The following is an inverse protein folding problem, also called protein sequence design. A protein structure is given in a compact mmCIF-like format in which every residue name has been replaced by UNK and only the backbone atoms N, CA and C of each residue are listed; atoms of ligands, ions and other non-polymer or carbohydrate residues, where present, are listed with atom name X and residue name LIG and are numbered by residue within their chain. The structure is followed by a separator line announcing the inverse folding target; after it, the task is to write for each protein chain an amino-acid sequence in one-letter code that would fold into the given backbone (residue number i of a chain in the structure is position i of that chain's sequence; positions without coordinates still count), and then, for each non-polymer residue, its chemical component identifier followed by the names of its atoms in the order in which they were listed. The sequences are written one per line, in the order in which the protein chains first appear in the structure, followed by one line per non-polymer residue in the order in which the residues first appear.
data_IF_242979462728
#
_entry.id   IF_242979462728
#
_cell.length_a   1.000
_cell.length_b   1.000
_cell.length_c   1.000
_cell.angle_alpha   90.00
_cell.angle_beta   90.00
_cell.angle_gamma   90.00
#
_symmetry.space_group_name_H-M   'P 1'
#
loop_
_entity.id
_entity.type
_entity.pdbx_description
1 polymer ?
#
# COMPACT_ATOMS: atom_id res chain seq x y z
N UNK A 1 -10.90 58.85 -15.74
CA UNK A 1 -10.99 59.05 -14.44
C UNK A 1 -11.12 57.74 -13.63
N UNK A 2 -10.34 57.06 -13.17
CA UNK A 2 -10.11 56.04 -12.81
C UNK A 2 -10.65 56.17 -11.20
N UNK A 3 -11.48 56.05 -10.93
CA UNK A 3 -11.44 55.43 -8.91
C UNK A 3 -10.66 54.38 -8.44
N UNK A 4 -9.70 55.23 -7.70
CA UNK A 4 -8.61 54.18 -6.94
C UNK A 4 -9.68 54.15 -5.80
N UNK A 5 -9.65 52.79 -5.36
CA UNK A 5 -10.58 52.16 -4.27
C UNK A 5 -9.82 52.99 -2.53
N UNK A 6 -10.63 53.23 -2.24
CA UNK A 6 -10.46 53.81 -0.90
C UNK A 6 -9.87 52.77 0.17
N UNK A 7 -8.77 52.99 0.92
CA UNK A 7 -8.22 52.67 1.99
C UNK A 7 -8.60 52.24 2.77
N UNK A 8 -10.08 51.68 2.98
CA UNK A 8 -10.94 51.51 3.76
C UNK A 8 -9.81 50.61 5.15
N UNK A 9 -9.79 51.69 6.52
CA UNK A 9 -8.81 51.08 7.56
C UNK A 9 -8.91 49.51 7.51
N UNK A 10 -7.75 49.41 7.37
CA UNK A 10 -7.28 47.61 8.12
C UNK A 10 -7.25 47.48 9.26
N UNK A 11 -7.63 47.83 10.49
CA UNK A 11 -7.86 47.29 11.85
C UNK A 11 -6.72 46.16 12.11
N UNK A 12 -5.87 46.41 12.72
CA UNK A 12 -4.63 45.63 13.17
C UNK A 12 -5.42 44.48 13.28
N UNK A 13 -4.45 43.93 12.51
CA UNK A 13 -4.78 42.08 11.89
C UNK A 13 -3.20 41.76 13.16
N UNK A 14 -3.77 41.09 14.19
CA UNK A 14 -3.14 40.48 15.11
C UNK A 14 -2.02 39.15 14.72
N UNK A 15 -0.54 39.13 14.74
CA UNK A 15 0.27 38.62 14.36
C UNK A 15 -0.22 37.18 14.25
N UNK A 16 -1.05 36.70 14.71
CA UNK A 16 -1.39 35.07 14.63
C UNK A 16 -2.98 35.15 13.82
N UNK A 17 -3.60 35.90 13.23
CA UNK A 17 -4.76 35.79 12.77
C UNK A 17 -4.29 36.32 11.17
N UNK A 18 -2.77 36.68 10.88
CA UNK A 18 -2.01 36.73 10.07
C UNK A 18 -1.21 35.19 9.19
N UNK A 19 -0.71 34.71 10.23
CA UNK A 19 -0.51 33.15 10.44
C UNK A 19 -1.46 32.38 9.90
N UNK A 20 -2.40 32.21 10.11
CA UNK A 20 -3.85 31.38 9.78
C UNK A 20 -4.42 31.52 8.68
N UNK A 21 -4.32 32.99 8.12
CA UNK A 21 -4.18 33.18 6.61
C UNK A 21 -3.22 32.74 5.98
N UNK A 22 -2.16 33.13 5.95
CA UNK A 22 -1.36 32.84 5.49
C UNK A 22 -1.40 31.21 4.96
N UNK A 23 -1.33 30.28 6.00
CA UNK A 23 -1.45 29.01 6.03
C UNK A 23 -2.78 28.69 5.14
N UNK A 24 -3.66 28.90 5.44
CA UNK A 24 -4.94 28.57 4.67
C UNK A 24 -4.93 28.89 3.57
N UNK A 25 -4.57 30.17 2.92
CA UNK A 25 -4.05 30.25 1.46
C UNK A 25 -3.27 29.11 0.91
N UNK A 26 -1.87 29.10 2.02
CA UNK A 26 -0.96 27.63 0.91
C UNK A 26 -1.80 26.41 0.87
N UNK A 27 -2.71 26.03 2.25
CA UNK A 27 -3.56 24.35 2.36
C UNK A 27 -4.29 24.46 0.89
N UNK A 28 -5.64 25.98 0.03
CA UNK A 28 -6.04 26.00 -0.67
C UNK A 28 -5.17 25.85 -2.17
N UNK A 29 -4.32 26.43 -2.01
CA UNK A 29 -2.76 26.28 -3.26
C UNK A 29 -2.47 25.05 -3.46
N UNK A 30 -2.35 24.40 -2.30
CA UNK A 30 -1.96 22.96 -2.62
C UNK A 30 -2.78 21.79 -3.14
N UNK A 31 -4.32 21.98 -2.28
CA UNK A 31 -5.30 21.20 -2.44
C UNK A 31 -5.75 21.63 -3.97
N UNK A 32 -5.62 23.41 -4.76
CA UNK A 32 -5.87 23.54 -6.37
C UNK A 32 -4.62 22.60 -6.96
N UNK A 33 -3.65 22.43 -6.80
CA UNK A 33 -2.79 22.04 -7.59
C UNK A 33 -2.82 20.53 -7.89
N UNK A 34 -2.83 19.57 -6.28
CA UNK A 34 -3.87 18.33 -6.40
C UNK A 34 -4.44 17.96 -7.17
N UNK A 35 -5.70 18.88 -6.53
CA UNK A 35 -6.52 18.76 -7.90
C UNK A 35 -6.77 18.91 -9.58
N UNK A 36 -5.56 19.66 -9.89
CA UNK A 36 -5.14 20.13 -11.65
C UNK A 36 -4.44 18.71 -11.70
N UNK A 37 -3.60 18.28 -10.95
CA UNK A 37 -2.83 17.08 -11.36
C UNK A 37 -3.85 15.57 -11.59
N UNK A 38 -4.65 15.55 -10.17
CA UNK A 38 -5.68 14.67 -10.79
C UNK A 38 -6.28 14.51 -11.55
N UNK A 39 -6.92 15.96 -12.38
CA UNK A 39 -7.92 16.21 -13.66
C UNK A 39 -6.77 15.54 -14.83
N UNK A 40 -5.76 15.88 -15.10
CA UNK A 40 -4.71 16.13 -16.22
C UNK A 40 -4.47 14.27 -15.84
N UNK A 41 -3.91 13.45 -14.85
CA UNK A 41 -3.57 11.98 -14.72
C UNK A 41 -5.44 11.49 -15.32
N UNK A 42 -6.56 12.16 -14.89
CA UNK A 42 -7.87 11.29 -15.65
C UNK A 42 -8.15 11.29 -17.13
N UNK A 43 -7.65 12.62 -17.49
CA UNK A 43 -7.49 12.76 -19.12
C UNK A 43 -6.98 11.96 -19.99
N UNK A 44 -5.48 11.91 -19.31
CA UNK A 44 -4.45 10.71 -19.66
C UNK A 44 -5.11 9.47 -19.73
N UNK A 45 -5.50 8.74 -18.98
CA UNK A 45 -6.18 7.26 -18.96
C UNK A 45 -7.09 7.42 -20.09
N UNK A 46 -7.98 8.34 -19.96
CA UNK A 46 -9.15 8.63 -20.73
C UNK A 46 -8.83 8.37 -21.92
N UNK A 47 -7.31 9.32 -22.47
CA UNK A 47 -6.95 9.16 -23.92
C UNK A 47 -6.46 7.79 -24.15
N UNK A 48 -5.82 7.10 -23.21
CA UNK A 48 -5.24 5.90 -23.13
C UNK A 48 -6.29 5.01 -23.85
N UNK A 49 -7.87 5.09 -22.78
CA UNK A 49 -8.86 3.85 -23.03
C UNK A 49 -9.23 3.80 -24.12
N UNK A 50 -9.46 5.35 -25.02
CA UNK A 50 -9.95 5.47 -25.68
C UNK A 50 -8.98 4.97 -26.94
N UNK A 51 -7.56 4.84 -27.22
CA UNK A 51 -6.54 4.07 -27.90
C UNK A 51 -6.87 3.00 -28.12
N UNK A 52 -6.78 2.40 -26.71
CA UNK A 52 -6.86 0.64 -26.55
C UNK A 52 -8.23 0.10 -27.71
N UNK A 53 -9.43 0.82 -27.22
CA UNK A 53 -10.21 0.87 -27.55
C UNK A 53 -10.70 0.85 -29.39
N UNK A 54 -9.94 1.96 -29.99
CA UNK A 54 -9.92 1.90 -31.48
C UNK A 54 -8.89 0.87 -32.41
N UNK A 55 -8.01 0.44 -31.19
CA UNK A 55 -7.17 -0.79 -31.53
C UNK A 55 -7.64 -2.01 -31.53
N UNK A 56 -8.58 -2.08 -30.90
CA UNK A 56 -9.67 -3.44 -30.70
C UNK A 56 -10.75 -3.43 -31.95
N UNK A 57 -11.21 -2.43 -31.94
CA UNK A 57 -12.50 -2.10 -33.25
C UNK A 57 -11.31 -2.27 -34.55
N UNK A 58 -10.00 -1.85 -35.21
CA UNK A 58 -9.46 -2.07 -36.04
C UNK A 58 -8.97 -3.55 -35.86
N UNK A 59 -8.61 -4.15 -34.99
CA UNK A 59 -8.38 -5.71 -35.26
C UNK A 59 -9.42 -6.69 -35.41
N UNK A 60 -10.65 -6.05 -34.60
CA UNK A 60 -11.71 -6.96 -35.31
C UNK A 60 -12.61 -6.58 -36.49
N UNK A 61 -11.87 -5.62 -37.43
CA UNK A 61 -12.67 -5.18 -39.08
C UNK A 61 -11.73 -5.55 -39.85
N UNK A 62 -10.39 -5.70 -39.45
CA UNK A 62 -9.02 -6.61 -40.21
C UNK A 62 -9.36 -8.27 -40.10
N UNK A 63 -10.16 -8.75 -39.06
CA UNK A 63 -10.38 -10.01 -38.97
C UNK A 63 -11.54 -10.64 -39.82
N UNK A 64 -12.36 -9.62 -40.26
CA UNK A 64 -13.48 -9.89 -41.11
C UNK A 64 -13.12 -10.16 -42.97
N UNK A 65 -11.74 -9.76 -43.04
CA UNK A 65 -11.61 -9.28 -44.59
C UNK A 65 -10.43 -10.83 -45.05
N UNK A 66 -10.35 -11.66 -43.81
CA UNK A 66 -10.16 -13.17 -43.98
C UNK A 66 -11.06 -14.22 -44.66
N UNK A 67 -11.58 -14.00 -45.72
CA UNK A 67 -12.00 -14.79 -46.82
C UNK A 67 -11.71 -16.30 -46.64
N UNK A 68 -13.40 -16.61 -46.86
CA UNK A 68 -13.03 -18.30 -47.02
C UNK A 68 -11.94 -19.13 -48.20
N UNK A 69 -11.24 -19.48 -47.75
CA UNK A 69 -10.11 -20.52 -48.23
C UNK A 69 -10.60 -21.84 -48.10
N UNK A 70 -11.46 -22.20 -48.71
CA UNK A 70 -11.88 -23.83 -48.61
C UNK A 70 -10.64 -24.68 -48.69
N UNK A 71 -9.68 -25.12 -47.75
CA UNK A 71 -8.67 -26.00 -47.60
C UNK A 71 -9.23 -26.74 -46.79
N UNK A 72 -9.36 -28.05 -47.14
CA UNK A 72 -9.31 -29.23 -45.95
C UNK A 72 -8.51 -29.54 -45.79
N UNK A 73 -7.78 -28.82 -44.60
CA UNK A 73 -6.61 -29.61 -44.22
C UNK A 73 -6.80 -30.22 -42.94
N UNK A 74 -7.19 -31.12 -41.90
CA UNK A 74 -7.08 -31.69 -41.02
C UNK A 74 -5.92 -31.49 -40.00
N UNK A 75 -5.59 -30.45 -39.26
CA UNK A 75 -4.63 -29.86 -38.71
C UNK A 75 -4.61 -30.64 -37.44
N UNK A 76 -4.28 -31.51 -37.03
CA UNK A 76 -4.35 -32.13 -35.26
C UNK A 76 -3.51 -31.07 -34.30
N UNK A 77 -4.65 -30.53 -34.05
CA UNK A 77 -4.18 -29.48 -32.51
C UNK A 77 -3.38 -30.15 -31.53
N UNK A 78 -2.48 -30.31 -31.25
CA UNK A 78 -1.47 -30.37 -30.21
C UNK A 78 -1.39 -29.53 -29.29
N UNK A 79 -1.98 -29.57 -28.28
CA UNK A 79 -1.99 -28.46 -27.07
C UNK A 79 -0.62 -28.28 -26.44
N UNK A 80 -0.29 -26.92 -27.49
CA UNK A 80 1.44 -26.31 -26.60
C UNK A 80 1.24 -25.89 -25.30
N UNK A 81 1.62 -26.66 -24.34
CA UNK A 81 1.35 -26.13 -23.07
C UNK A 81 2.87 -25.28 -23.24
N UNK A 82 2.96 -24.13 -23.25
CA UNK A 82 3.65 -23.18 -22.90
C UNK A 82 3.64 -23.01 -21.11
N UNK A 83 4.16 -23.86 -20.99
CA UNK A 83 4.72 -23.98 -19.16
C UNK A 83 5.51 -22.75 -18.92
N UNK A 84 5.08 -21.33 -18.66
CA UNK A 84 5.73 -19.95 -18.14
C UNK A 84 6.26 -20.96 -16.40
N UNK A 85 7.50 -21.15 -16.85
CA UNK A 85 8.57 -21.44 -15.59
C UNK A 85 8.32 -20.22 -14.59
N UNK A 86 7.50 -19.39 -14.13
CA UNK A 86 8.44 -18.76 -13.14
C UNK A 86 9.30 -19.49 -12.33
N UNK A 87 10.65 -18.81 -12.42
CA UNK A 87 11.73 -19.06 -11.70
C UNK A 87 11.27 -18.13 -10.38
N UNK A 88 10.68 -18.41 -9.49
CA UNK A 88 10.93 -18.02 -8.32
C UNK A 88 11.82 -18.64 -7.53
N UNK A 89 12.91 -17.38 -7.10
CA UNK A 89 14.15 -17.52 -6.32
C UNK A 89 13.59 -17.75 -4.80
N UNK A 90 13.99 -18.81 -4.43
CA UNK A 90 13.08 -19.56 -3.49
C UNK A 90 14.03 -18.60 -2.27
N UNK A 91 13.72 -17.48 -1.47
CA UNK A 91 13.81 -17.08 -0.67
C UNK A 91 14.03 -17.98 0.60
N UNK A 92 14.63 -18.53 1.13
CA UNK A 92 14.98 -19.49 2.21
C UNK A 92 15.02 -19.12 3.80
N UNK A 93 13.68 -18.54 3.99
CA UNK A 93 13.50 -18.10 5.60
C UNK A 93 13.24 -18.83 6.12
N UNK A 94 14.05 -20.05 6.50
CA UNK A 94 13.68 -21.40 7.86
C UNK A 94 13.68 -19.83 8.82
N UNK A 95 12.34 -19.57 9.42
CA UNK A 95 11.66 -19.11 10.37
C UNK A 95 10.56 -19.68 10.72
N UNK A 96 10.89 -21.03 11.77
CA UNK A 96 9.50 -21.47 12.14
C UNK A 96 9.74 -20.63 13.36
N UNK A 97 8.79 -19.57 13.31
CA UNK A 97 7.74 -18.97 14.32
C UNK A 97 6.94 -20.01 15.00
N UNK A 98 7.15 -21.02 15.80
CA UNK A 98 6.45 -21.49 16.52
C UNK A 98 5.65 -20.42 17.58
N UNK A 99 4.45 -20.11 17.56
CA UNK A 99 3.11 -19.18 17.59
C UNK A 99 2.28 -20.21 18.90
N UNK A 100 3.14 -20.46 19.38
CA UNK A 100 2.20 -21.20 20.89
C UNK A 100 3.25 -20.96 22.33
N UNK A 101 2.27 -20.38 23.28
CA UNK A 101 3.02 -20.17 24.58
C UNK A 101 3.56 -19.00 24.77
N UNK A 102 2.98 -17.71 24.54
CA UNK A 102 3.05 -16.53 25.63
C UNK A 102 1.79 -16.00 25.72
N UNK A 103 1.43 -16.82 26.72
CA UNK A 103 0.21 -16.47 28.02
C UNK A 103 1.12 -15.72 28.97
N UNK A 104 1.60 -14.80 29.35
CA UNK A 104 2.55 -14.29 30.44
C UNK A 104 1.37 -14.62 31.54
N UNK A 105 2.06 -15.11 32.89
CA UNK A 105 1.02 -15.50 34.13
C UNK A 105 0.86 -14.25 34.56
N UNK A 106 -0.85 -13.90 34.80
CA UNK A 106 -1.01 -12.74 35.26
C UNK A 106 -0.26 -13.09 36.62
N UNK A 107 -0.01 -11.32 37.32
CA UNK A 107 0.65 -11.61 38.30
C UNK A 107 -0.29 -11.69 39.42
N UNK A 108 -0.09 -13.09 40.16
CA UNK A 108 -0.88 -13.11 41.59
C UNK A 108 -1.16 -12.16 42.41
N UNK A 109 -2.08 -11.28 42.76
CA UNK A 109 -2.13 -10.37 43.90
C UNK A 109 -1.54 -10.35 44.93
N UNK A 110 0.30 -10.07 44.95
CA UNK A 110 0.74 -9.88 46.20
C UNK A 110 0.26 -9.01 46.76
N UNK A 111 -0.20 -9.38 48.53
CA UNK A 111 -0.67 -8.45 49.74
C UNK A 111 0.07 -7.28 49.22
N UNK A 112 0.02 -6.09 49.12
CA UNK A 112 0.29 -4.48 49.45
C UNK A 112 1.24 -4.86 50.76
N UNK A 113 2.39 -4.78 51.01
CA UNK A 113 3.28 -4.34 52.20
C UNK A 113 3.95 -2.80 52.17
N UNK A 114 3.21 -1.73 52.93
CA UNK A 114 3.49 -0.35 52.60
C UNK A 114 5.04 -0.80 52.34
N UNK A 115 5.36 -0.47 50.99
CA UNK A 115 6.69 0.39 50.84
C UNK A 115 6.99 1.64 51.51
N UNK A 116 8.08 1.52 52.24
CA UNK A 116 8.53 2.63 52.68
C UNK A 116 9.29 3.44 51.52
N UNK A 117 8.88 4.81 51.13
CA UNK A 117 9.17 5.53 50.10
C UNK A 117 10.63 5.55 50.42
N UNK A 118 11.52 5.40 49.23
CA UNK A 118 12.63 5.62 49.35
C UNK A 118 13.24 7.20 49.10
N UNK A 119 13.68 7.87 50.19
CA UNK A 119 14.06 9.20 50.31
C UNK A 119 14.93 9.35 49.32
N UNK A 120 15.21 10.42 48.48
CA UNK A 120 16.67 10.42 47.89
C UNK A 120 17.31 9.50 46.99
N UNK A 121 16.87 9.42 45.89
CA UNK A 121 17.68 9.17 44.91
C UNK A 121 18.36 10.06 43.87
N UNK A 122 19.20 10.88 44.70
CA UNK A 122 19.95 11.86 43.72
C UNK A 122 19.87 11.70 42.76
N UNK A 123 19.42 11.77 41.72
CA UNK A 123 19.00 12.23 40.38
C UNK A 123 20.78 13.11 40.57
N UNK A 124 21.89 12.14 39.44
CA UNK A 124 23.17 13.19 39.63
C UNK A 124 22.98 14.27 38.96
N UNK A 125 23.37 15.72 38.98
CA UNK A 125 23.37 16.38 38.80
C UNK A 125 22.84 16.53 37.01
N UNK A 126 21.79 16.97 37.16
CA UNK A 126 21.33 17.50 35.61
C UNK A 126 22.01 18.69 35.03
N UNK A 127 22.94 17.86 33.92
CA UNK A 127 23.82 18.29 33.28
C UNK A 127 23.04 19.21 32.05
N UNK A 128 22.37 20.41 32.06
CA UNK A 128 21.28 20.83 31.21
C UNK A 128 21.02 20.76 29.84
N UNK A 129 20.61 20.44 29.33
CA UNK A 129 21.05 19.97 27.53
C UNK A 129 21.78 20.99 27.09
N UNK A 130 23.04 21.05 26.77
CA UNK A 130 24.17 21.34 25.86
C UNK A 130 23.36 22.30 25.31
N UNK A 131 23.49 23.88 25.50
CA UNK A 131 23.13 24.64 25.33
C UNK A 131 23.55 24.83 23.64
N UNK A 132 22.80 25.65 23.08
CA UNK A 132 22.53 25.14 21.38
C UNK A 132 23.63 25.77 20.99
N UNK A 133 24.82 25.44 20.68
CA UNK A 133 25.99 26.60 20.09
C UNK A 133 25.20 26.80 18.53
N UNK A 134 24.97 28.52 18.79
CA UNK A 134 24.31 28.87 17.61
C UNK A 134 24.81 28.78 15.91
N UNK A 135 24.53 27.37 15.53
CA UNK A 135 25.35 26.76 14.10
C UNK A 135 24.13 27.65 13.12
N UNK A 136 25.07 28.68 12.48
CA UNK A 136 24.72 29.27 11.64
C UNK A 136 24.28 28.95 10.15
N UNK A 137 24.53 27.54 10.23
CA UNK A 137 24.22 26.06 9.18
C UNK A 137 23.28 26.54 8.38
N UNK A 138 23.70 27.71 7.52
CA UNK A 138 22.33 27.70 6.53
C UNK A 138 21.50 26.67 6.03
N UNK A 139 20.48 26.29 6.33
CA UNK A 139 19.21 26.30 6.07
C UNK A 139 18.93 25.12 4.45
N UNK A 140 19.61 24.02 4.38
CA UNK A 140 19.51 22.95 3.84
C UNK A 140 18.03 22.43 3.97
N UNK A 141 17.21 22.91 4.28
CA UNK A 141 15.44 22.14 5.07
C UNK A 141 14.89 21.98 3.22
N UNK A 142 15.76 20.98 2.81
CA UNK A 142 14.98 20.49 1.14
C UNK A 142 15.45 19.28 1.51
N UNK A 143 14.02 18.82 1.69
CA UNK A 143 13.77 17.26 1.04
C UNK A 143 12.14 16.63 2.02
N UNK A 144 12.58 16.68 3.46
CA UNK A 144 12.11 15.94 4.57
C UNK A 144 10.72 15.98 4.28
N UNK A 145 9.72 16.88 3.62
CA UNK A 145 8.39 17.04 3.17
C UNK A 145 8.08 15.80 1.99
N UNK A 146 9.43 15.53 1.17
CA UNK A 146 9.17 15.09 0.39
C UNK A 146 8.63 13.34 0.92
N UNK A 147 9.54 12.74 1.47
CA UNK A 147 9.02 11.66 2.23
C UNK A 147 8.09 11.52 2.76
N UNK A 148 7.60 12.24 3.84
CA UNK A 148 5.89 12.44 3.86
C UNK A 148 5.14 11.84 3.50
N UNK A 149 5.07 12.72 2.20
CA UNK A 149 4.03 12.84 0.67
C UNK A 149 4.33 11.52 0.11
N UNK A 150 5.63 10.88 0.31
CA UNK A 150 5.45 9.40 -0.49
C UNK A 150 4.83 8.18 0.30
N UNK A 151 4.80 8.66 1.70
CA UNK A 151 4.38 7.78 2.76
C UNK A 151 3.12 7.58 2.83
N UNK A 152 2.24 8.79 2.65
CA UNK A 152 0.72 8.85 2.34
C UNK A 152 0.11 8.50 1.12
N UNK A 153 1.36 8.60 0.18
CA UNK A 153 1.00 7.88 -1.11
C UNK A 153 0.92 6.17 -0.63
N UNK A 154 1.92 5.50 -0.25
CA UNK A 154 1.95 4.07 -0.19
C UNK A 154 0.47 3.71 0.61
N UNK A 155 0.23 4.62 2.03
CA UNK A 155 -0.72 4.40 2.40
C UNK A 155 -2.05 4.32 1.87
N UNK A 156 -1.98 5.10 0.50
CA UNK A 156 -3.60 4.79 -0.13
C UNK A 156 -3.04 3.85 -0.99
N UNK A 157 -2.45 3.52 -1.63
CA UNK A 157 -1.80 2.30 -2.42
C UNK A 157 -2.15 0.92 -1.97
N UNK A 158 -1.92 0.83 -0.57
CA UNK A 158 -2.49 -0.56 0.74
C UNK A 158 -3.76 -0.09 1.07
N UNK A 159 -4.54 0.98 1.06
CA UNK A 159 -5.96 1.32 1.40
C UNK A 159 -6.53 0.80 -0.09
N UNK A 160 -6.22 0.54 -0.91
CA UNK A 160 -6.52 0.50 -2.47
C UNK A 160 -6.90 -0.88 -2.81
N UNK A 161 -5.40 -1.50 -2.82
CA UNK A 161 -5.03 -2.82 -2.69
C UNK A 161 -5.33 -3.41 -2.02
N UNK A 162 -5.83 -3.70 -0.68
CA UNK A 162 -6.84 -4.59 0.17
C UNK A 162 -8.45 -4.19 0.36
N UNK A 163 -9.06 -3.07 -0.85
CA UNK A 163 -10.38 -2.75 -1.26
C UNK A 163 -10.39 -3.87 -2.39
N UNK A 164 -9.78 -4.56 -3.27
CA UNK A 164 -10.11 -5.08 -4.31
C UNK A 164 -10.94 -6.38 -3.93
N UNK A 165 -11.21 -6.89 -3.06
CA UNK A 165 -12.10 -7.65 -2.52
C UNK A 165 -13.14 -7.40 -1.31
N UNK A 166 -13.09 -6.29 -0.99
CA UNK A 166 -14.10 -6.07 0.21
C UNK A 166 -13.56 -5.48 1.66
N UNK A 167 -12.10 -5.42 1.09
CA UNK A 167 -11.42 -4.98 2.55
C UNK A 167 -10.86 -6.41 3.09
N UNK A 168 -9.67 -6.86 3.44
CA UNK A 168 -9.00 -7.85 3.90
C UNK A 168 -9.60 -8.43 4.84
N UNK A 169 -10.86 -8.48 5.76
CA UNK A 169 -11.59 -9.21 6.34
C UNK A 169 -12.53 -9.90 5.61
N UNK A 170 -12.70 -9.50 4.62
CA UNK A 170 -13.93 -10.23 4.00
C UNK A 170 -13.28 -11.03 2.51
N UNK A 171 -11.92 -11.09 2.02
CA UNK A 171 -11.03 -11.76 1.71
C UNK A 171 -11.18 -13.36 1.45
N UNK A 172 -11.01 -14.20 2.60
CA UNK A 172 -11.30 -15.48 2.54
C UNK A 172 -12.78 -15.79 2.05
N UNK A 173 -13.97 -15.25 2.17
CA UNK A 173 -14.93 -15.54 1.90
C UNK A 173 -15.38 -15.10 0.21
N UNK A 174 -14.86 -13.35 -0.07
CA UNK A 174 -15.07 -13.04 -1.33
C UNK A 174 -14.05 -13.85 -2.12
N UNK A 175 -12.82 -14.32 -2.05
CA UNK A 175 -12.04 -15.52 -3.01
C UNK A 175 -12.88 -16.63 -3.22
N UNK A 176 -13.32 -17.45 -2.26
CA UNK A 176 -14.27 -18.68 -2.09
C UNK A 176 -15.37 -18.14 -3.12
N UNK A 177 -15.91 -17.03 -3.04
CA UNK A 177 -16.97 -16.86 -4.10
C UNK A 177 -16.59 -16.59 -5.86
N UNK A 178 -15.84 -16.26 -5.60
CA UNK A 178 -14.90 -15.31 -7.00
C UNK A 178 -14.60 -16.94 -7.82
N UNK A 179 -13.71 -17.45 -6.93
CA UNK A 179 -13.54 -19.20 -7.25
C UNK A 179 -14.31 -19.70 -7.82
N UNK A 180 -15.71 -20.05 -6.94
CA UNK A 180 -16.97 -20.93 -7.49
C UNK A 180 -17.72 -20.06 -8.97
N UNK A 181 -17.19 -19.11 -9.09
CA UNK A 181 -17.83 -18.06 -10.18
C UNK A 181 -16.85 -18.64 -11.38
N UNK A 182 -15.73 -18.62 -10.94
CA UNK A 182 -14.48 -18.68 -12.31
C UNK A 182 -14.93 -20.51 -12.87
N UNK A 183 -14.94 -21.16 -11.60
CA UNK A 183 -15.23 -22.98 -11.77
C UNK A 183 -16.25 -22.64 -12.98
N UNK A 184 -17.70 -22.44 -12.29
CA UNK A 184 -19.14 -22.29 -12.98
C UNK A 184 -18.52 -22.15 -14.71
N UNK A 185 -17.94 -20.86 -14.65
CA UNK A 185 -17.33 -20.36 -15.95
C UNK A 185 -16.81 -20.87 -16.55
N UNK A 186 -16.28 -22.43 -16.10
CA UNK A 186 -14.26 -22.95 -16.69
C UNK A 186 -13.36 -22.15 -16.91
N UNK A 187 -13.35 -20.84 -16.60
CA UNK A 187 -12.19 -19.63 -16.04
C UNK A 187 -11.21 -20.03 -15.06
N UNK A 188 -11.21 -21.32 -14.47
CA UNK A 188 -10.46 -21.37 -13.18
C UNK A 188 -8.61 -20.80 -13.51
N UNK A 189 -8.02 -21.01 -14.63
CA UNK A 189 -6.40 -20.25 -14.58
C UNK A 189 -6.69 -18.97 -15.22
N UNK A 190 -7.27 -18.57 -15.48
CA UNK A 190 -7.80 -16.63 -15.55
C UNK A 190 -8.05 -15.91 -14.25
N UNK A 191 -8.76 -16.54 -13.00
CA UNK A 191 -8.65 -15.90 -12.10
C UNK A 191 -7.64 -16.63 -11.13
N UNK A 192 -6.82 -17.65 -11.36
CA UNK A 192 -5.69 -17.81 -10.73
C UNK A 192 -4.61 -16.63 -11.06
N UNK A 193 -4.75 -16.47 -12.16
CA UNK A 193 -3.55 -15.16 -12.94
C UNK A 193 -3.97 -14.53 -12.56
N UNK A 194 -5.39 -13.61 -12.32
CA UNK A 194 -5.65 -12.61 -11.75
C UNK A 194 -5.35 -12.52 -9.89
N UNK A 195 -5.58 -13.73 -9.41
CA UNK A 195 -4.91 -13.51 -8.01
C UNK A 195 -3.63 -13.64 -7.66
N UNK A 196 -2.53 -14.28 -8.23
CA UNK A 196 -1.13 -14.14 -8.40
C UNK A 196 -0.97 -12.34 -8.98
N UNK A 197 -1.59 -12.31 -9.80
CA UNK A 197 -1.09 -10.57 -10.25
C UNK A 197 -1.02 -9.48 -9.29
N UNK A 198 -2.71 -9.50 -8.50
CA UNK A 198 -2.93 -8.73 -7.12
C UNK A 198 -1.85 -9.14 -5.98
N UNK A 199 -1.46 -10.05 -5.70
CA UNK A 199 -0.18 -10.75 -4.86
C UNK A 199 0.73 -10.33 -5.49
N UNK A 200 1.58 -10.15 -6.57
CA UNK A 200 2.38 -9.51 -7.16
C UNK A 200 2.37 -8.00 -6.94
N UNK A 201 1.12 -7.42 -7.06
CA UNK A 201 0.91 -6.04 -6.78
C UNK A 201 1.26 -5.54 -5.20
N UNK A 202 1.01 -6.41 -4.23
CA UNK A 202 0.96 -6.68 -2.74
C UNK A 202 2.53 -6.89 -2.40
N UNK A 203 3.33 -7.54 -3.41
CA UNK A 203 4.51 -7.87 -3.05
C UNK A 203 5.41 -6.55 -3.48
N UNK A 204 5.13 -5.49 -4.30
CA UNK A 204 5.25 -4.10 -4.56
C UNK A 204 5.29 -3.13 -3.89
N UNK A 205 4.32 -3.42 -3.06
CA UNK A 205 3.71 -2.51 -2.17
C UNK A 205 4.60 -2.81 -0.80
N UNK A 206 4.80 -3.96 -0.33
CA UNK A 206 5.79 -4.42 0.85
C UNK A 206 6.77 -3.89 0.12
N UNK A 207 7.64 -4.03 -0.64
CA UNK A 207 9.34 -3.29 -1.24
C UNK A 207 9.10 -2.23 -1.33
N UNK A 208 8.14 -1.38 -1.38
CA UNK A 208 8.29 0.38 -1.22
C UNK A 208 8.32 0.27 0.54
N UNK A 209 7.17 -0.10 1.09
CA UNK A 209 7.45 -0.24 2.18
C UNK A 209 8.44 -0.41 3.23
N UNK A 210 9.34 -1.48 2.84
CA UNK A 210 10.55 -1.97 2.93
C UNK A 210 12.06 -0.93 3.17
N UNK A 211 12.26 -0.28 1.68
CA UNK A 211 12.76 0.66 1.24
C UNK A 211 12.14 1.85 1.68
N UNK A 212 11.46 2.43 2.52
CA UNK A 212 10.98 3.62 3.32
C UNK A 212 12.50 3.96 4.07
N UNK A 213 13.47 3.21 4.20
CA UNK A 213 14.93 3.55 5.02
C UNK A 213 15.34 4.91 5.18
N UNK A 214 14.97 5.99 4.33
CA UNK A 214 14.79 7.10 4.09
C UNK A 214 15.28 8.45 5.01
N UNK A 215 15.27 9.27 4.69
CA UNK A 215 15.23 10.58 5.58
C UNK A 215 14.22 10.49 6.63
N UNK A 216 14.36 10.50 8.14
CA UNK A 216 13.00 10.23 8.83
C UNK A 216 12.39 12.13 9.08
N UNK A 217 11.40 12.94 8.71
CA UNK A 217 10.72 13.98 9.47
C UNK A 217 11.92 14.41 10.89
N UNK A 218 12.14 15.40 10.82
CA UNK A 218 13.13 16.12 11.96
C UNK A 218 11.89 16.08 13.25
N UNK A 219 10.38 16.14 13.12
CA UNK A 219 9.74 16.21 14.17
C UNK A 219 9.44 15.09 14.84
N UNK A 220 9.85 14.53 16.00
CA UNK A 220 9.65 13.66 16.60
C UNK A 220 7.96 12.95 16.36
N UNK A 221 7.11 13.78 17.10
CA UNK A 221 5.98 13.08 16.23
C UNK A 221 5.78 12.25 15.17
N UNK A 222 6.04 13.00 14.31
CA UNK A 222 5.86 12.58 13.03
C UNK A 222 6.40 11.16 12.61
N UNK A 223 7.79 11.01 13.00
CA UNK A 223 8.53 9.73 13.14
C UNK A 223 7.63 8.62 13.84
N UNK A 224 7.16 9.12 14.94
CA UNK A 224 6.64 7.88 15.84
C UNK A 224 5.20 7.85 15.28
N UNK A 225 4.55 8.62 14.81
CA UNK A 225 3.24 8.46 13.70
C UNK A 225 3.98 7.68 12.23
N UNK A 226 5.12 7.61 11.48
CA UNK A 226 4.93 7.15 10.42
C UNK A 226 5.62 5.90 10.76
N UNK A 227 6.42 5.58 11.97
CA UNK A 227 6.81 4.09 12.48
C UNK A 227 5.60 3.23 12.46
N UNK A 228 4.70 3.50 13.68
CA UNK A 228 3.26 3.01 13.91
C UNK A 228 2.30 3.02 12.81
N UNK A 229 1.67 3.78 11.76
CA UNK A 229 1.41 3.45 10.45
C UNK A 229 2.07 2.58 9.70
N UNK A 230 3.37 2.08 9.36
CA UNK A 230 3.94 1.65 8.72
C UNK A 230 3.83 0.31 8.97
N UNK A 231 3.97 0.10 10.13
CA UNK A 231 4.03 -1.40 11.37
C UNK A 231 2.94 -2.20 10.83
N UNK A 232 1.56 -1.30 11.23
CA UNK A 232 0.24 -1.27 10.54
C UNK A 232 -0.54 -1.97 9.26
N UNK A 233 0.70 -1.02 8.36
CA UNK A 233 0.34 -1.08 6.75
C UNK A 233 1.25 -2.13 6.53
N UNK A 234 2.58 -2.92 6.54
CA UNK A 234 3.41 -4.03 6.87
C UNK A 234 2.44 -5.40 7.13
N UNK A 235 1.99 -5.36 8.23
CA UNK A 235 0.62 -6.22 8.75
C UNK A 235 -0.14 -6.65 7.74
N UNK A 236 -0.47 -5.66 7.39
CA UNK A 236 -1.91 -5.46 6.43
C UNK A 236 -1.68 -6.56 5.30
N UNK A 237 -0.54 -5.90 4.87
CA UNK A 237 -0.10 -6.20 3.08
C UNK A 237 0.75 -7.56 3.31
N UNK A 238 1.52 -8.24 4.63
CA UNK A 238 1.67 -9.61 4.25
C UNK A 238 0.70 -10.44 4.53
N UNK A 239 -0.45 -10.57 5.70
CA UNK A 239 -1.59 -10.91 6.04
C UNK A 239 -2.09 -11.32 4.63
N UNK A 240 -2.59 -10.19 3.72
CA UNK A 240 -3.35 -10.67 2.55
C UNK A 240 -2.36 -10.89 1.23
N UNK A 241 -1.33 -11.14 1.42
CA UNK A 241 -0.51 -11.75 0.26
C UNK A 241 -0.48 -13.67 0.81
N UNK A 242 -0.56 -13.75 2.41
CA UNK A 242 -0.26 -15.06 2.47
C UNK A 242 -2.10 -15.27 2.86
N UNK A 243 -2.96 -14.73 2.38
CA UNK A 243 -4.28 -15.23 2.37
C UNK A 243 -4.31 -15.65 0.66
N UNK A 244 -3.89 -14.63 -0.04
CA UNK A 244 -4.04 -15.02 -1.98
C UNK A 244 -3.25 -15.95 -1.71
N UNK A 245 -1.80 -16.53 -1.71
CA UNK A 245 -1.13 -17.83 -1.83
C UNK A 245 -1.59 -19.22 -0.88
N UNK A 246 -1.90 -18.84 -0.15
CA UNK A 246 -2.30 -20.25 0.41
C UNK A 246 -3.61 -20.31 -0.31
N UNK A 247 -4.83 -19.70 -0.35
CA UNK A 247 -6.20 -20.10 -1.03
C UNK A 247 -5.50 -20.63 -2.97
N UNK A 248 -4.54 -19.46 -3.34
CA UNK A 248 -4.20 -20.29 -4.82
C UNK A 248 -3.57 -21.95 -4.41
N UNK A 249 -2.51 -21.95 -3.72
CA UNK A 249 -1.79 -22.81 -3.61
C UNK A 249 -2.96 -24.33 -3.61
N UNK A 250 -3.82 -24.09 -2.79
CA UNK A 250 -5.32 -24.87 -2.48
C UNK A 250 -5.99 -25.16 -3.90
N UNK A 251 -6.33 -24.29 -4.41
CA UNK A 251 -7.04 -24.45 -5.97
C UNK A 251 -5.90 -25.15 -7.26
N UNK A 252 -4.70 -24.73 -7.00
CA UNK A 252 -4.21 -25.38 -7.95
C UNK A 252 -3.14 -26.44 -8.25
N UNK A 253 -2.90 -27.09 -6.72
CA UNK A 253 -3.04 -28.08 -6.94
C UNK A 253 -4.11 -29.36 -7.00
N UNK A 254 -4.80 -28.80 -7.22
CA UNK A 254 -5.91 -29.86 -7.59
C UNK A 254 -7.17 -30.82 -7.12
N UNK A 255 -5.85 -31.80 -6.30
CA UNK A 255 -5.99 -33.48 -5.26
C UNK A 255 -4.61 -33.51 -5.02
N UNK A 256 -4.02 -32.85 -4.52
CA UNK A 256 -3.08 -33.38 -3.74
C UNK A 256 -3.34 -33.94 -2.47
N UNK A 257 -3.86 -35.20 -2.80
CA UNK A 257 -3.49 -36.40 -2.16
C UNK A 257 -3.30 -36.60 -0.48
N UNK A 258 -4.18 -36.06 0.17
CA UNK A 258 -4.05 -36.39 1.65
C UNK A 258 -4.90 -37.32 1.95
N UNK A 259 -5.58 -38.44 1.01
CA UNK A 259 -6.25 -39.60 1.06
C UNK A 259 -5.19 -41.08 0.32
N UNK A 260 -4.71 -40.71 -0.20
CA UNK A 260 -4.51 -42.18 -0.91
C UNK A 260 -2.63 -42.31 -1.07
N UNK A 261 -2.45 -42.51 0.83
CA UNK A 261 -1.00 -43.28 0.58
C UNK A 261 -0.79 -43.47 2.05
N UNK A 262 -1.30 -43.97 2.87
CA UNK A 262 -0.83 -44.79 4.03
C UNK A 262 -2.53 -45.43 4.32
N UNK A 263 -2.28 -47.11 3.81
CA UNK A 263 -2.46 -48.62 4.75
C UNK A 263 -1.29 -49.03 5.08
#
# INVERSE_FOLDING_TARGET
MSDLPNEQEFGSESKHQRYYRKNNIQCKEKAKVRMQKLRARRKEMAILNAETLERRKQQAESSTHTGESDSDESITLTPSANLFVFHDEYFGLDHTFELDAFKPPLPEKEKKVPRRVPTSTSFGEFIGPPEPEADDTDDTNVDTTAHYDIFQEIRVDVNLWSRAFGGLEQWPSQLDRTYQAAVESNNVEGWLSDVWGHAAEGRKILNQLRNMEGQLPYEMWKICEVWRVEVELVELVVRGISCLELRSSLVGTGQLNLVTGVL
#
